data_IF_454829899394
#
_entry.id   IF_454829899394
#
_cell.length_a   1.000
_cell.length_b   1.000
_cell.length_c   1.000
_cell.angle_alpha   90.00
_cell.angle_beta   90.00
_cell.angle_gamma   90.00
#
_symmetry.space_group_name_H-M   'P 1'
#
loop_
_entity.id
_entity.type
_entity.pdbx_description
1 polymer ?
#
# COMPACT_ATOMS: atom_id res chain seq x y z
N UNK A 1 21.44 10.65 11.56
CA UNK A 1 21.71 9.72 10.16
C UNK A 1 19.62 9.54 10.04
N UNK A 2 19.37 9.90 8.97
CA UNK A 2 18.10 9.34 8.01
C UNK A 2 17.97 7.89 8.16
N UNK A 3 16.40 7.41 8.62
CA UNK A 3 16.29 6.33 8.87
C UNK A 3 15.53 5.91 7.71
N UNK A 4 15.82 4.53 7.28
CA UNK A 4 15.27 3.44 6.47
C UNK A 4 13.93 3.56 6.18
N UNK A 5 13.21 4.22 5.73
CA UNK A 5 11.56 3.91 5.59
C UNK A 5 11.24 3.22 4.89
N UNK A 6 11.88 2.42 4.31
CA UNK A 6 11.54 1.48 2.99
C UNK A 6 11.61 0.39 3.26
N UNK A 7 12.12 -0.05 4.45
CA UNK A 7 12.12 -1.35 5.10
C UNK A 7 11.37 -1.87 6.84
N UNK A 8 10.09 -1.61 6.54
CA UNK A 8 9.12 -1.63 7.52
C UNK A 8 8.52 -2.77 7.51
N UNK A 9 8.35 -3.90 8.44
CA UNK A 9 7.27 -4.98 8.72
C UNK A 9 6.24 -4.87 9.73
N UNK A 10 4.99 -4.84 9.88
CA UNK A 10 4.49 -5.62 11.00
C UNK A 10 3.79 -6.96 10.63
N UNK A 11 3.60 -7.47 11.83
CA UNK A 11 3.25 -9.05 11.84
C UNK A 11 1.63 -8.74 11.98
N UNK A 12 0.85 -9.65 10.78
CA UNK A 12 -0.41 -9.71 10.66
C UNK A 12 -1.21 -10.57 11.77
N UNK A 13 -2.41 -10.59 11.75
CA UNK A 13 -3.24 -11.71 13.09
C UNK A 13 -2.77 -12.93 12.95
N UNK A 14 -2.69 -13.53 11.11
CA UNK A 14 -2.22 -14.95 10.80
C UNK A 14 -0.75 -14.98 11.01
N UNK A 15 -0.27 -14.35 11.66
CA UNK A 15 1.09 -14.40 11.64
C UNK A 15 2.23 -13.96 10.23
N UNK A 16 1.46 -14.20 9.33
CA UNK A 16 2.27 -13.69 8.20
C UNK A 16 3.05 -12.18 8.51
N UNK A 17 4.46 -12.00 8.16
CA UNK A 17 4.98 -10.79 8.17
C UNK A 17 3.85 -10.04 6.95
N UNK A 18 4.08 -8.46 7.13
CA UNK A 18 3.70 -7.55 5.52
C UNK A 18 4.56 -6.71 6.12
N UNK A 19 5.21 -6.39 4.34
CA UNK A 19 6.23 -5.40 3.98
C UNK A 19 5.61 -4.52 3.86
N UNK A 20 6.33 -2.81 4.36
CA UNK A 20 6.02 -1.78 3.88
C UNK A 20 6.95 -0.72 3.72
N UNK A 21 6.85 -0.09 3.00
CA UNK A 21 8.23 1.79 2.86
C UNK A 21 6.84 2.57 3.07
N UNK A 22 7.02 3.54 3.04
CA UNK A 22 6.87 4.92 3.33
C UNK A 22 8.11 6.16 2.40
N UNK A 23 7.04 6.84 1.73
CA UNK A 23 7.59 8.14 0.95
C UNK A 23 6.76 9.47 1.14
N UNK A 24 7.28 10.41 1.41
CA UNK A 24 6.78 12.12 1.42
C UNK A 24 6.77 12.50 2.66
N UNK A 25 5.50 13.21 2.76
CA UNK A 25 5.67 13.53 3.95
C UNK A 25 5.17 12.81 5.26
N UNK A 26 5.68 12.29 6.14
CA UNK A 26 5.36 11.77 7.68
C UNK A 26 4.09 11.96 8.34
N UNK A 27 3.73 12.99 8.25
CA UNK A 27 2.65 13.70 8.93
C UNK A 27 1.19 13.99 8.26
N UNK A 28 1.66 13.63 6.39
CA UNK A 28 0.82 13.98 5.34
C UNK A 28 -0.50 13.10 5.38
N UNK A 29 -1.58 13.52 4.31
CA UNK A 29 -2.50 12.93 4.00
C UNK A 29 -2.27 11.14 3.68
N UNK A 30 -2.64 10.08 4.12
CA UNK A 30 -2.11 8.76 4.05
C UNK A 30 -2.75 7.88 2.58
N UNK A 31 -2.17 7.64 1.43
CA UNK A 31 -2.38 7.05 0.51
C UNK A 31 -1.48 5.99 0.35
N UNK A 32 -2.59 4.40 0.28
CA UNK A 32 -1.62 3.12 0.25
C UNK A 32 -1.49 3.07 -1.07
N UNK A 33 -0.01 2.73 -1.65
CA UNK A 33 0.16 2.74 -2.73
C UNK A 33 -0.06 0.67 -3.13
N UNK A 34 -0.46 0.14 -4.25
CA UNK A 34 -0.62 -1.18 -4.22
C UNK A 34 0.54 -1.02 -5.76
N UNK A 35 1.27 -1.68 -5.73
CA UNK A 35 2.24 -1.90 -6.65
C UNK A 35 1.98 -3.01 -8.03
N UNK A 36 1.84 -3.24 -9.01
CA UNK A 36 2.03 -3.59 -10.32
C UNK A 36 3.03 -5.13 -10.19
N UNK A 37 2.58 -5.79 -11.32
CA UNK A 37 3.19 -7.24 -10.90
C UNK A 37 4.14 -7.29 -12.36
N UNK A 38 5.67 -7.22 -12.64
CA UNK A 38 6.00 -8.04 -11.28
C UNK A 38 6.25 -6.50 -10.10
N UNK A 39 6.32 -6.53 -9.16
CA UNK A 39 6.57 -4.95 -8.50
C UNK A 39 7.13 -5.62 -6.82
N UNK A 40 7.18 -3.91 -6.01
CA UNK A 40 7.17 -4.08 -4.16
C UNK A 40 6.78 -2.76 -3.96
N UNK A 41 7.17 -2.78 -2.64
CA UNK A 41 7.21 -1.16 -2.37
C UNK A 41 8.12 -0.42 -2.61
N UNK A 42 9.33 -0.97 -3.37
CA UNK A 42 10.19 -0.35 -4.15
C UNK A 42 10.01 0.48 -5.27
N UNK A 43 8.99 0.29 -5.88
CA UNK A 43 7.96 0.49 -7.28
C UNK A 43 7.92 2.31 -7.24
N UNK A 44 7.62 2.34 -6.16
CA UNK A 44 7.27 3.79 -5.92
C UNK A 44 7.83 4.93 -6.65
N UNK A 45 9.48 5.11 -6.44
CA UNK A 45 9.94 6.06 -6.56
C UNK A 45 10.70 6.27 -8.45
N UNK A 46 10.84 4.54 -8.75
CA UNK A 46 10.98 4.27 -10.14
C UNK A 46 10.41 4.49 -10.75
N UNK A 47 9.14 4.13 -10.07
CA UNK A 47 7.39 4.95 -11.66
C UNK A 47 7.21 5.97 -11.64
N UNK A 48 7.52 6.75 -10.79
CA UNK A 48 7.53 7.86 -11.14
C UNK A 48 8.64 8.97 -10.07
N UNK A 49 8.65 10.20 -10.63
CA UNK A 49 9.85 10.91 -9.90
C UNK A 49 9.08 11.44 -9.16
N UNK A 50 8.32 10.89 -8.26
CA UNK A 50 7.24 11.30 -7.32
C UNK A 50 7.41 11.69 -5.84
N UNK A 51 8.93 11.28 -5.70
CA UNK A 51 8.91 11.59 -3.90
C UNK A 51 8.88 12.91 -3.75
N UNK A 52 9.78 13.46 -3.98
CA UNK A 52 9.19 14.70 -3.95
C UNK A 52 8.53 15.60 -3.98
N UNK A 53 7.69 15.17 -4.87
CA UNK A 53 6.22 15.90 -5.21
C UNK A 53 4.93 15.35 -4.07
N UNK A 54 5.83 14.36 -3.70
CA UNK A 54 4.61 13.51 -2.12
C UNK A 54 4.36 14.42 -1.40
N UNK A 55 5.82 14.86 -0.88
CA UNK A 55 5.92 15.50 0.29
C UNK A 55 5.73 17.07 0.24
N UNK A 56 5.89 17.64 -1.26
CA UNK A 56 5.62 19.26 -1.58
C UNK A 56 3.81 18.94 -1.22
N UNK A 57 3.26 17.82 -1.55
CA UNK A 57 1.57 17.89 -1.68
C UNK A 57 1.02 17.29 -0.35
N UNK A 58 1.89 17.22 0.83
CA UNK A 58 1.56 16.98 1.85
C UNK A 58 0.94 15.67 1.58
N UNK A 59 1.56 14.73 1.20
CA UNK A 59 1.03 13.55 1.16
C UNK A 59 2.35 12.18 1.74
N UNK A 60 1.74 11.17 2.50
CA UNK A 60 2.03 10.33 2.95
C UNK A 60 1.90 9.42 1.80
N UNK A 61 3.00 8.60 1.54
CA UNK A 61 2.48 7.26 0.56
C UNK A 61 3.50 6.07 1.23
N UNK A 62 2.34 5.30 1.57
CA UNK A 62 2.50 3.79 1.83
C UNK A 62 2.29 2.76 1.26
N UNK A 63 3.70 2.36 0.80
CA UNK A 63 3.94 0.99 -0.04
C UNK A 63 3.77 0.32 0.19
N UNK A 64 3.30 -0.92 -0.20
CA UNK A 64 2.68 -1.98 0.51
C UNK A 64 3.08 -3.47 -0.19
N UNK A 65 4.18 -4.02 0.27
CA UNK A 65 4.22 -5.45 -0.57
C UNK A 65 3.34 -6.46 -0.60
N UNK A 66 2.49 -6.39 -1.51
CA UNK A 66 1.56 -7.58 -1.85
C UNK A 66 2.08 -8.91 -1.00
N UNK A 67 1.05 -10.02 -1.07
CA UNK A 67 1.86 -11.51 -0.23
C UNK A 67 2.78 -12.01 -1.04
N UNK A 68 3.52 -12.20 -0.78
CA UNK A 68 4.90 -13.11 -1.51
C UNK A 68 5.49 -12.13 -1.82
N UNK A 69 5.50 -10.76 -2.06
CA UNK A 69 6.44 -9.92 -3.05
C UNK A 69 7.48 -9.27 -1.75
N UNK A 70 8.84 -9.03 -2.21
CA UNK A 70 9.19 -8.06 -1.20
C UNK A 70 9.33 -8.67 0.10
N UNK A 71 9.34 -7.84 1.20
CA UNK A 71 9.50 -8.29 2.87
C UNK A 71 8.08 -9.19 3.13
N UNK A 72 6.96 -9.11 2.49
CA UNK A 72 5.95 -9.84 2.94
C UNK A 72 6.02 -11.58 2.63
N UNK A 73 5.29 -12.35 3.52
CA UNK A 73 4.72 -13.08 3.51
C UNK A 73 3.92 -14.16 2.41
N UNK A 74 4.31 -15.09 2.01
CA UNK A 74 3.28 -15.68 0.85
C UNK A 74 1.83 -15.85 1.71
N UNK A 75 0.82 -15.60 1.58
CA UNK A 75 -0.51 -16.37 1.94
C UNK A 75 -0.92 -17.43 0.75
N UNK A 76 -0.99 -19.00 1.36
CA UNK A 76 -1.51 -19.49 0.32
C UNK A 76 -3.24 -19.62 0.54
N UNK A 77 -3.28 -19.66 -0.88
CA UNK A 77 -4.70 -19.85 -1.14
C UNK A 77 -5.69 -18.41 -1.11
N UNK A 78 -5.05 -17.30 -1.13
CA UNK A 78 -5.17 -15.85 -1.26
C UNK A 78 -6.12 -15.86 -2.32
N UNK A 79 -6.99 -14.67 -2.34
CA UNK A 79 -8.20 -14.17 -2.68
C UNK A 79 -7.87 -12.88 -3.11
N UNK A 80 -8.40 -11.82 -4.30
CA UNK A 80 -8.40 -10.02 -4.47
C UNK A 80 -9.04 -9.94 -3.12
N UNK A 81 -10.10 -10.40 -2.71
CA UNK A 81 -10.84 -10.21 -1.68
C UNK A 81 -9.93 -10.00 -0.37
N UNK A 82 -9.07 -11.11 0.09
CA UNK A 82 -8.58 -11.16 1.03
C UNK A 82 -7.74 -9.83 1.44
N UNK A 83 -7.09 -9.51 0.49
CA UNK A 83 -5.99 -8.05 0.83
C UNK A 83 -6.80 -6.74 1.09
N UNK A 84 -8.02 -6.52 1.09
CA UNK A 84 -8.55 -5.21 2.30
C UNK A 84 -8.45 -5.63 3.52
N UNK A 85 -8.55 -6.77 4.26
CA UNK A 85 -8.40 -7.39 5.67
C UNK A 85 -6.71 -7.39 6.03
N UNK A 86 -5.91 -7.51 5.30
CA UNK A 86 -4.11 -7.38 5.52
C UNK A 86 -4.16 -5.65 5.23
N UNK A 87 -4.67 -4.90 4.55
CA UNK A 87 -4.43 -3.85 4.71
C UNK A 87 -5.00 -2.65 5.88
N UNK A 88 -6.21 -3.11 6.23
CA UNK A 88 -6.83 -2.65 7.42
C UNK A 88 -6.33 -3.26 8.56
N UNK A 89 -4.98 -4.01 8.72
CA UNK A 89 -4.61 -4.31 9.70
C UNK A 89 -3.08 -3.80 9.40
N UNK A 90 -2.96 -3.41 8.49
CA UNK A 90 -1.87 -2.31 8.34
C UNK A 90 -2.12 -0.71 9.15
N UNK A 91 -3.38 -0.37 7.82
CA UNK A 91 -3.92 0.93 9.08
C UNK A 91 -3.65 1.25 10.44
N UNK A 92 -4.24 0.11 10.78
CA UNK A 92 -4.83 0.35 12.25
C UNK A 92 -3.27 0.39 12.71
N UNK A 93 -2.75 -0.32 12.60
CA UNK A 93 -1.20 -0.53 13.19
C UNK A 93 -0.10 0.79 13.55
N UNK A 94 -0.74 1.24 12.07
CA UNK A 94 -0.14 3.08 11.80
C UNK A 94 -0.77 4.14 12.36
N UNK A 95 -2.12 3.49 12.71
CA UNK A 95 -2.75 4.82 13.58
C UNK A 95 -3.98 5.53 12.55
N UNK A 96 -4.02 4.50 11.45
CA UNK A 96 -4.77 5.55 9.92
C UNK A 96 -5.68 4.94 9.97
N UNK A 97 -6.99 5.91 10.37
CA UNK A 97 -8.40 5.75 10.29
C UNK A 97 -8.65 5.83 8.81
N UNK A 98 -8.66 6.53 8.39
CA UNK A 98 -8.95 7.05 6.61
C UNK A 98 -7.96 7.14 5.68
N UNK A 99 -8.10 6.39 4.41
CA UNK A 99 -7.00 6.75 3.52
C UNK A 99 -7.40 6.45 2.51
N UNK A 100 -6.54 6.75 1.09
CA UNK A 100 -6.84 6.89 0.23
C UNK A 100 -5.53 5.41 -0.58
N UNK A 101 -6.55 4.77 -1.65
CA UNK A 101 -5.54 3.75 -2.52
C UNK A 101 -5.31 4.06 -3.45
N UNK A 102 -4.40 4.03 -4.29
CA UNK A 102 -3.72 3.90 -5.54
C UNK A 102 -3.03 2.43 -6.24
N UNK A 103 -3.93 1.72 -6.75
CA UNK A 103 -3.15 0.73 -8.00
C UNK A 103 -2.76 1.01 -8.85
N UNK A 104 -2.00 0.90 -9.30
CA UNK A 104 -0.92 0.88 -10.49
C UNK A 104 -0.94 -0.54 -11.19
N UNK A 105 -1.32 -0.66 -12.37
CA UNK A 105 -1.38 -2.10 -13.16
C UNK A 105 -1.53 -3.14 -12.57
N UNK A 106 -1.15 -4.20 -12.26
CA UNK A 106 -1.20 -5.54 -11.66
C UNK A 106 -2.15 -4.62 -10.01
N UNK A 107 -1.67 -3.78 -9.44
CA UNK A 107 -2.37 -3.34 -8.44
C UNK A 107 -3.78 -3.00 -8.57
N UNK A 108 -4.56 -2.44 -9.51
CA UNK A 108 -5.73 -2.26 -9.84
C UNK A 108 -6.85 -2.78 -9.30
N UNK A 109 -6.95 -4.57 -9.85
CA UNK A 109 -7.82 -5.13 -8.95
C UNK A 109 -8.01 -5.09 -7.13
N UNK A 110 -6.91 -4.52 -7.14
CA UNK A 110 -6.54 -4.80 -5.51
C UNK A 110 -7.31 -3.58 -4.56
N UNK A 111 -6.96 -2.29 -5.86
CA UNK A 111 -7.40 -0.92 -5.22
C UNK A 111 -9.39 -1.20 -5.15
N UNK A 112 -9.42 -1.88 -6.45
CA UNK A 112 -11.32 -1.85 -6.49
C UNK A 112 -11.73 -2.99 -5.65
N UNK A 113 -10.77 -3.94 -4.90
CA UNK A 113 -11.44 -5.00 -3.69
C UNK A 113 -11.69 -3.66 -2.69
N UNK A 114 -9.88 -3.05 -2.25
CA UNK A 114 -10.57 -2.22 -1.50
C UNK A 114 -12.05 -1.30 -1.47
N UNK A 115 -12.05 -0.59 -2.36
CA UNK A 115 -13.45 0.07 -2.96
C UNK A 115 -14.91 -0.78 -2.65
N UNK A 116 -14.62 -1.97 -3.17
CA UNK A 116 -15.54 -2.87 -3.11
C UNK A 116 -16.07 -2.95 -1.43
N UNK A 117 -15.05 -3.58 -0.78
CA UNK A 117 -15.23 -4.29 0.77
C UNK A 117 -15.19 -3.42 2.18
N UNK A 118 -14.27 -2.50 1.49
CA UNK A 118 -14.27 -1.50 2.93
C UNK A 118 -14.43 0.55 2.62
N UNK A 119 -14.87 0.27 1.87
CA UNK A 119 -15.53 1.42 1.38
C UNK A 119 -15.44 2.99 1.79
N UNK A 120 -15.85 2.18 3.80
CA UNK A 120 -15.88 3.53 4.70
C UNK A 120 -14.72 3.87 5.56
N UNK A 121 -13.48 2.83 4.94
CA UNK A 121 -11.89 3.67 5.26
C UNK A 121 -11.39 4.78 4.57
N UNK A 122 -11.96 4.51 3.36
CA UNK A 122 -11.71 5.05 1.89
C UNK A 122 -11.80 6.35 2.18
N UNK A 123 -10.71 7.43 1.72
CA UNK A 123 -11.04 8.78 1.39
C UNK A 123 -11.24 8.75 -0.30
N UNK A 124 -10.54 7.91 -0.59
CA UNK A 124 -10.82 8.02 -2.62
C UNK A 124 -9.96 6.88 -3.01
N UNK A 125 -10.18 6.10 -4.24
CA UNK A 125 -9.57 5.51 -4.72
C UNK A 125 -9.02 5.80 -6.37
N UNK A 126 -8.14 5.72 -6.28
CA UNK A 126 -7.33 5.76 -8.07
C UNK A 126 -6.88 4.36 -8.64
N UNK A 127 -6.83 4.32 -9.92
CA UNK A 127 -6.51 3.23 -10.36
C UNK A 127 -5.99 3.62 -12.08
N UNK A 128 -4.51 3.79 -11.93
CA UNK A 128 -3.89 3.79 -13.07
C UNK A 128 -3.18 3.03 -13.76
N UNK A 129 -3.63 2.68 -15.07
CA UNK A 129 -3.11 1.87 -15.91
C UNK A 129 -3.71 0.30 -15.98
N UNK A 130 -4.76 0.43 -15.31
CA UNK A 130 -5.42 -0.66 -14.13
C UNK A 130 -5.88 -2.15 -15.46
N UNK A 131 -5.28 -3.32 -15.37
CA UNK A 131 -5.71 -4.23 -15.78
C UNK A 131 -7.26 -4.63 -15.30
N UNK A 132 -8.21 -4.73 -16.59
CA UNK A 132 -9.64 -4.72 -16.14
C UNK A 132 -10.22 -6.22 -15.90
#
# INVERSE_FOLDING_TARGET
MPTDRTKNQIKLSDERMLGYGEYGAPEGKPVFYLHGHPGSRLDWPSFVDLGDSAAELNVRIIAVDRPGHGLSDFKRDRTILDWPDDLIELADALQVDRFAVLGCSGGGPYAAACAFKIPERLTATAIVSGMG
#
